data_IF_456723920773
#
_entry.id   IF_456723920773
#
_cell.length_a   1.000
_cell.length_b   1.000
_cell.length_c   1.000
_cell.angle_alpha   90.00
_cell.angle_beta   90.00
_cell.angle_gamma   90.00
#
_symmetry.space_group_name_H-M   'P 1'
#
loop_
_entity.id
_entity.type
_entity.pdbx_description
1 polymer ?
#
# COMPACT_ATOMS: atom_id res chain seq x y z
N UNK A 1 1.07 12.05 -24.00
CA UNK A 1 1.39 13.23 -24.80
C UNK A 1 0.45 13.08 -26.35
N UNK A 2 1.18 12.24 -26.63
CA UNK A 2 1.16 11.74 -28.39
C UNK A 2 -0.53 11.37 -28.32
N UNK A 3 -1.16 10.95 -27.44
CA UNK A 3 -2.41 10.68 -27.56
C UNK A 3 -3.49 11.75 -27.39
N UNK A 4 -3.13 12.44 -26.45
CA UNK A 4 -4.44 13.50 -26.12
C UNK A 4 -3.63 14.77 -27.21
N UNK A 5 -2.99 14.77 -27.90
CA UNK A 5 -2.37 15.81 -29.13
C UNK A 5 -2.95 14.93 -30.66
N UNK A 6 -2.93 13.71 -30.59
CA UNK A 6 -3.75 13.12 -31.14
C UNK A 6 -5.24 13.38 -31.30
N UNK A 7 -5.87 13.09 -30.50
CA UNK A 7 -7.39 13.24 -30.25
C UNK A 7 -8.10 14.78 -30.22
N UNK A 8 -7.08 15.49 -29.69
CA UNK A 8 -7.58 16.84 -29.43
C UNK A 8 -7.43 17.99 -30.98
N UNK A 9 -6.15 17.34 -32.11
CA UNK A 9 -5.71 18.29 -32.64
C UNK A 9 -5.88 17.30 -34.51
N UNK A 10 -5.85 15.78 -34.14
CA UNK A 10 -5.54 14.98 -34.80
C UNK A 10 -4.42 14.60 -35.30
N UNK A 11 -4.16 13.25 -35.97
CA UNK A 11 -2.46 12.72 -35.93
C UNK A 11 -2.02 13.81 -37.03
N UNK A 12 -2.49 14.65 -37.82
CA UNK A 12 -1.78 15.28 -38.99
C UNK A 12 -0.75 16.27 -38.00
N UNK A 13 -1.56 16.58 -36.64
CA UNK A 13 -0.68 17.64 -35.85
C UNK A 13 0.35 17.36 -35.74
N UNK A 14 0.63 16.06 -35.27
CA UNK A 14 1.77 15.54 -34.74
C UNK A 14 2.87 15.39 -35.76
N UNK A 15 2.24 14.93 -36.99
CA UNK A 15 3.15 14.31 -37.79
C UNK A 15 3.73 15.46 -38.78
N UNK A 16 2.92 16.52 -39.43
CA UNK A 16 2.61 17.25 -40.69
C UNK A 16 2.75 18.58 -40.31
N UNK A 17 2.60 19.18 -38.74
CA UNK A 17 2.10 20.31 -38.74
C UNK A 17 3.23 21.20 -38.34
N UNK A 18 4.20 20.56 -37.73
CA UNK A 18 5.51 20.82 -37.06
C UNK A 18 5.48 21.53 -35.60
N UNK A 19 4.29 21.05 -34.95
CA UNK A 19 4.21 21.21 -33.63
C UNK A 19 5.08 21.20 -32.67
N UNK A 20 5.53 22.17 -31.65
CA UNK A 20 6.86 21.96 -30.58
C UNK A 20 6.19 21.75 -29.41
N UNK A 21 6.25 20.69 -28.64
CA UNK A 21 5.36 19.91 -27.55
C UNK A 21 6.64 20.26 -26.11
N UNK A 22 5.82 20.93 -25.34
CA UNK A 22 6.66 21.37 -24.17
C UNK A 22 5.93 20.18 -23.18
N UNK A 23 7.10 19.45 -22.78
CA UNK A 23 6.70 18.17 -21.74
C UNK A 23 7.10 18.55 -19.74
N UNK A 24 6.02 18.40 -19.19
CA UNK A 24 6.29 18.37 -17.52
C UNK A 24 7.66 17.09 -17.12
N UNK A 25 8.47 16.22 -18.70
CA UNK A 25 9.24 15.03 -18.19
C UNK A 25 10.32 15.54 -17.71
N UNK A 26 10.72 15.03 -16.89
CA UNK A 26 12.49 15.55 -15.90
C UNK A 26 12.86 13.66 -16.10
N UNK A 27 14.15 14.38 -17.06
CA UNK A 27 14.74 13.20 -17.43
C UNK A 27 15.48 12.44 -16.35
N UNK A 28 16.09 13.37 -15.19
CA UNK A 28 16.64 12.46 -14.31
C UNK A 28 15.66 11.78 -13.79
N UNK A 29 14.42 12.30 -13.40
CA UNK A 29 13.08 11.59 -12.67
C UNK A 29 12.74 10.23 -13.61
N UNK A 30 12.81 10.40 -14.77
CA UNK A 30 12.50 8.93 -15.84
C UNK A 30 13.38 8.25 -15.28
N UNK A 31 14.78 8.41 -15.84
CA UNK A 31 15.76 7.56 -15.98
C UNK A 31 16.10 6.75 -14.28
N UNK A 32 15.66 7.55 -13.63
CA UNK A 32 15.84 7.06 -11.79
C UNK A 32 14.44 5.77 -12.13
N UNK A 33 13.21 6.36 -12.42
CA UNK A 33 11.66 5.54 -12.81
C UNK A 33 12.28 3.97 -13.76
N UNK A 34 12.87 4.49 -14.70
CA UNK A 34 13.63 2.81 -15.49
C UNK A 34 14.20 1.94 -14.92
N UNK A 35 15.38 3.18 -14.13
CA UNK A 35 16.76 2.35 -13.20
C UNK A 35 15.46 1.30 -12.10
N UNK A 36 14.60 1.84 -11.40
CA UNK A 36 13.75 1.52 -10.56
C UNK A 36 13.10 0.02 -11.17
N UNK A 37 12.58 0.00 -12.05
CA UNK A 37 11.71 -0.83 -12.79
C UNK A 37 12.62 -2.19 -12.93
N UNK A 38 14.07 -1.93 -13.38
CA UNK A 38 14.78 -3.30 -13.30
C UNK A 38 15.14 -4.14 -11.98
N UNK A 39 14.08 -4.09 -11.17
CA UNK A 39 14.58 -4.66 -10.21
C UNK A 39 13.07 -5.57 -9.88
N UNK A 40 11.96 -5.59 -10.82
CA UNK A 40 11.35 -5.85 -11.02
C UNK A 40 11.56 -7.80 -11.55
N UNK A 41 11.17 -8.76 -10.80
CA UNK A 41 12.10 -10.22 -10.55
C UNK A 41 11.03 -10.47 -12.24
N UNK A 42 11.21 -11.58 -12.92
CA UNK A 42 10.87 -12.10 -14.61
C UNK A 42 10.30 -13.55 -13.70
N UNK A 43 9.08 -14.18 -13.53
CA UNK A 43 8.78 -15.17 -13.16
C UNK A 43 8.43 -16.42 -14.63
N UNK A 44 7.74 -15.76 -15.73
CA UNK A 44 7.65 -16.37 -17.06
C UNK A 44 7.14 -14.98 -18.01
N UNK A 45 7.47 -15.21 -19.58
CA UNK A 45 7.65 -14.62 -20.23
C UNK A 45 5.78 -15.20 -20.92
N UNK A 46 4.79 -14.42 -20.84
CA UNK A 46 3.88 -13.90 -21.46
C UNK A 46 3.50 -14.79 -23.00
N UNK A 47 2.68 -14.98 -23.29
CA UNK A 47 1.88 -15.38 -24.84
C UNK A 47 2.21 -14.44 -25.66
N UNK A 48 2.14 -12.87 -25.56
CA UNK A 48 2.72 -11.82 -26.10
C UNK A 48 4.44 -11.42 -26.00
N UNK A 49 5.04 -12.46 -25.33
CA UNK A 49 6.74 -11.84 -25.58
C UNK A 49 7.15 -10.95 -24.14
N UNK A 50 5.79 -10.71 -23.84
CA UNK A 50 6.03 -10.05 -22.14
C UNK A 50 6.74 -10.58 -21.25
N UNK A 51 7.57 -10.13 -20.55
CA UNK A 51 8.30 -10.83 -19.06
C UNK A 51 6.90 -10.51 -18.28
N UNK A 52 6.99 -11.51 -17.22
CA UNK A 52 5.62 -11.12 -16.15
C UNK A 52 6.03 -11.85 -14.80
N UNK A 53 5.68 -11.00 -13.48
CA UNK A 53 4.81 -9.41 -13.44
C UNK A 53 5.52 -8.21 -14.26
N UNK A 54 4.74 -7.47 -14.51
CA UNK A 54 4.33 -6.69 -15.06
C UNK A 54 4.57 -5.18 -13.89
N UNK A 55 4.74 -3.63 -14.38
CA UNK A 55 4.57 -3.06 -13.23
C UNK A 55 4.76 -1.72 -13.54
N UNK A 56 4.25 -0.66 -13.07
CA UNK A 56 3.98 0.51 -13.21
C UNK A 56 4.97 1.53 -12.67
N UNK A 57 5.35 2.59 -12.91
CA UNK A 57 5.90 3.98 -11.85
C UNK A 57 5.26 5.29 -12.21
N UNK A 58 4.62 6.15 -11.95
CA UNK A 58 4.35 7.26 -11.97
C UNK A 58 4.73 8.42 -10.89
N UNK A 59 5.41 9.37 -11.15
CA UNK A 59 5.49 10.58 -10.52
C UNK A 59 5.00 12.07 -10.74
N UNK A 60 4.61 12.79 -10.06
CA UNK A 60 3.94 14.35 -10.23
C UNK A 60 4.46 15.09 -9.20
N UNK A 61 5.10 16.00 -9.39
CA UNK A 61 4.92 17.42 -8.42
C UNK A 61 3.63 17.70 -7.71
N UNK A 62 3.86 17.34 -6.70
CA UNK A 62 2.46 17.56 -6.01
C UNK A 62 1.51 19.43 -5.72
N UNK A 63 2.74 20.16 -6.25
CA UNK A 63 2.45 21.56 -6.37
C UNK A 63 2.00 22.38 -7.34
N UNK A 64 2.12 21.13 -8.48
CA UNK A 64 1.67 22.01 -9.80
C UNK A 64 1.32 20.94 -10.73
N UNK A 65 1.17 19.73 -10.14
CA UNK A 65 0.37 18.80 -11.40
C UNK A 65 1.30 17.97 -12.77
N UNK A 66 2.46 18.61 -12.56
CA UNK A 66 3.26 18.00 -13.38
C UNK A 66 3.80 16.71 -13.22
N UNK A 67 3.39 15.88 -14.20
CA UNK A 67 4.23 14.51 -13.99
C UNK A 67 5.48 14.41 -15.06
N UNK A 68 6.29 14.26 -13.64
CA UNK A 68 7.76 14.11 -14.21
C UNK A 68 8.21 13.02 -14.31
N UNK A 69 7.48 12.12 -14.27
CA UNK A 69 8.22 10.49 -15.04
C UNK A 69 6.91 9.80 -15.09
N UNK A 70 7.01 8.36 -15.80
CA UNK A 70 6.00 7.89 -15.86
C UNK A 70 6.53 6.31 -17.17
N UNK A 71 6.97 5.28 -16.25
CA UNK A 71 6.99 4.01 -16.91
C UNK A 71 5.68 3.66 -16.74
N UNK A 72 4.92 2.85 -17.70
CA UNK A 72 3.78 2.33 -17.76
C UNK A 72 3.66 0.86 -18.02
N UNK A 73 4.95 0.09 -17.96
CA UNK A 73 5.67 -1.04 -18.03
C UNK A 73 6.99 -1.30 -18.45
N UNK A 74 7.44 -2.66 -18.46
CA UNK A 74 8.38 -3.49 -19.11
C UNK A 74 8.32 -4.32 -20.62
N UNK A 75 8.99 -3.91 -21.37
CA UNK A 75 8.72 -4.74 -22.51
C UNK A 75 8.62 -3.88 -23.75
N UNK A 76 8.14 -4.36 -24.84
CA UNK A 76 7.82 -3.16 -25.94
C UNK A 76 6.01 -3.37 -26.73
N UNK A 77 5.50 -3.08 -25.94
CA UNK A 77 3.94 -2.71 -25.32
C UNK A 77 3.66 -1.45 -25.59
N UNK A 78 2.53 -1.06 -26.32
CA UNK A 78 1.69 -0.08 -26.43
C UNK A 78 0.95 0.56 -24.95
N UNK A 79 0.50 -0.75 -24.04
CA UNK A 79 -0.67 -0.51 -23.03
C UNK A 79 0.03 0.33 -21.71
N UNK A 80 0.04 1.21 -21.47
CA UNK A 80 0.34 2.38 -20.48
C UNK A 80 0.04 1.59 -19.23
N UNK A 81 0.12 1.16 -18.53
CA UNK A 81 -0.59 0.66 -17.09
C UNK A 81 -0.42 1.60 -16.20
N UNK A 82 0.28 2.58 -16.31
CA UNK A 82 0.66 3.95 -15.72
C UNK A 82 -1.27 4.55 -15.41
N UNK A 83 -1.72 4.44 -16.95
CA UNK A 83 -2.64 5.55 -16.77
C UNK A 83 -3.89 4.70 -17.17
N UNK A 84 -3.51 3.17 -17.90
CA UNK A 84 -4.48 2.66 -18.63
C UNK A 84 -4.98 1.16 -17.54
N UNK A 85 -4.30 0.74 -16.77
CA UNK A 85 -4.14 -0.24 -16.06
C UNK A 85 -5.65 -0.18 -14.61
N UNK A 86 -6.57 -0.29 -14.64
CA UNK A 86 -7.39 -0.54 -13.41
C UNK A 86 -7.17 -1.33 -12.47
N UNK A 87 -6.56 -1.78 -11.46
CA UNK A 87 -6.13 -2.03 -10.59
C UNK A 87 -6.75 -2.47 -9.16
N UNK A 88 -6.77 -3.48 -8.80
CA UNK A 88 -7.43 -3.53 -6.80
C UNK A 88 -6.36 -3.12 -6.39
N UNK A 89 -6.80 -1.87 -5.55
CA UNK A 89 -5.88 -0.61 -4.61
C UNK A 89 -5.25 -1.73 -3.11
N UNK A 90 -6.14 -2.42 -3.08
CA UNK A 90 -5.70 -3.16 -1.75
C UNK A 90 -6.08 -2.33 -0.43
N UNK A 91 -4.83 -2.24 0.37
CA UNK A 91 -4.93 -1.51 1.67
C UNK A 91 -4.52 -0.05 1.18
N UNK A 92 -4.24 0.04 -0.08
CA UNK A 92 -4.22 1.69 -0.01
C UNK A 92 -5.28 2.36 -0.11
N UNK A 93 -6.17 1.64 0.08
CA UNK A 93 -7.82 2.70 0.70
C UNK A 93 -8.03 2.84 1.65
N UNK A 94 -7.33 2.48 2.98
CA UNK A 94 -7.28 2.47 3.77
C UNK A 94 -6.71 4.32 4.61
N UNK A 95 -6.46 5.32 3.86
CA UNK A 95 -6.13 6.03 4.09
C UNK A 95 -7.34 7.02 3.92
N UNK A 96 -8.34 6.94 2.65
CA UNK A 96 -9.34 7.68 2.78
C UNK A 96 -10.20 7.27 4.07
N UNK A 97 -10.31 6.17 4.53
CA UNK A 97 -11.14 5.43 5.54
C UNK A 97 -10.87 6.33 7.19
N UNK A 98 -9.46 6.72 6.90
CA UNK A 98 -9.33 7.57 8.68
C UNK A 98 -8.94 8.84 7.79
N UNK A 99 -8.92 9.45 6.88
CA UNK A 99 -8.92 10.88 6.52
C UNK A 99 -10.35 11.17 6.78
N UNK A 100 -11.36 10.34 6.51
CA UNK A 100 -13.01 11.05 6.63
C UNK A 100 -13.28 10.28 8.27
N UNK A 101 -12.62 9.74 8.86
CA UNK A 101 -12.69 9.26 10.48
C UNK A 101 -12.08 10.73 11.32
N UNK A 102 -11.09 11.69 10.48
CA UNK A 102 -10.27 12.43 11.35
C UNK A 102 -11.50 13.82 10.62
N UNK A 103 -11.72 13.79 9.82
CA UNK A 103 -12.89 14.37 9.09
C UNK A 103 -13.89 14.83 10.01
N UNK A 104 -14.37 13.70 10.96
CA UNK A 104 -15.13 13.74 11.65
C UNK A 104 -15.30 13.47 13.32
N UNK A 105 -14.45 14.16 13.51
CA UNK A 105 -13.71 14.47 14.62
C UNK A 105 -12.54 13.51 15.72
N UNK A 106 -12.49 12.35 14.90
CA UNK A 106 -11.32 11.75 15.34
C UNK A 106 -10.29 11.59 15.33
N UNK A 107 -9.02 11.27 16.01
CA UNK A 107 -7.82 11.56 16.34
C UNK A 107 -6.63 10.48 15.97
N UNK A 108 -5.67 10.44 15.63
CA UNK A 108 -4.70 9.42 15.89
C UNK A 108 -4.64 8.34 17.04
N UNK A 109 -5.32 9.29 17.78
CA UNK A 109 -5.49 8.07 19.55
C UNK A 109 -6.29 7.77 19.38
N UNK A 110 -7.43 7.97 18.43
CA UNK A 110 -8.91 7.43 19.02
C UNK A 110 -8.75 5.90 18.96
N UNK A 111 -9.72 5.06 19.57
CA UNK A 111 -9.52 3.63 19.77
C UNK A 111 -10.31 3.36 18.78
N UNK A 112 -9.86 1.93 18.36
CA UNK A 112 -10.68 0.64 17.48
C UNK A 112 -10.37 -0.67 18.15
N UNK A 113 -11.46 -1.48 18.54
CA UNK A 113 -11.28 -3.03 18.58
C UNK A 113 -10.98 -3.97 17.67
N UNK A 114 -9.62 -4.12 17.45
CA UNK A 114 -9.27 -5.21 16.49
C UNK A 114 -9.34 -6.65 16.94
N UNK A 115 -10.82 -7.11 16.57
CA UNK A 115 -11.53 -8.40 17.18
C UNK A 115 -12.50 -8.75 16.28
N UNK A 116 -12.49 -10.15 15.91
CA UNK A 116 -13.49 -10.78 14.97
C UNK A 116 -14.79 -10.39 14.89
N UNK A 117 -15.22 -9.93 13.59
CA UNK A 117 -16.73 -9.04 13.68
C UNK A 117 -16.92 -9.92 12.03
N UNK A 118 -18.17 -9.56 12.03
CA UNK A 118 -19.86 -10.13 10.52
C UNK A 118 -20.05 -9.06 10.64
N UNK A 119 -20.23 -8.60 9.08
CA UNK A 119 -21.33 -7.71 8.51
C UNK A 119 -21.92 -8.38 7.47
N UNK A 120 -23.10 -8.65 8.08
CA UNK A 120 -24.21 -9.68 7.39
C UNK A 120 -23.48 -10.95 6.90
N UNK A 121 -23.19 -11.52 5.81
CA UNK A 121 -22.68 -12.64 5.35
C UNK A 121 -21.02 -12.62 5.11
N UNK A 122 -20.33 -11.19 5.16
CA UNK A 122 -18.93 -11.06 5.19
C UNK A 122 -18.33 -10.78 6.48
N UNK A 123 -17.24 -11.70 6.87
CA UNK A 123 -16.08 -11.37 8.11
C UNK A 123 -14.96 -11.16 7.35
N UNK A 124 -14.30 -10.03 7.27
CA UNK A 124 -13.28 -9.57 7.13
C UNK A 124 -11.90 -9.69 8.50
N UNK A 125 -11.21 -10.65 7.47
CA UNK A 125 -9.83 -11.40 8.61
C UNK A 125 -9.00 -10.31 8.38
N UNK A 126 -7.77 -10.09 9.75
CA UNK A 126 -6.39 -9.82 9.42
C UNK A 126 -5.22 -10.30 8.47
N UNK A 127 -4.43 -9.85 7.96
CA UNK A 127 -3.17 -10.60 7.21
C UNK A 127 -2.84 -11.98 7.64
N UNK A 128 -2.59 -11.73 8.79
CA UNK A 128 -1.74 -12.80 9.62
C UNK A 128 -2.87 -13.48 10.33
N UNK A 129 -4.09 -13.31 10.15
CA UNK A 129 -5.11 -14.17 10.98
C UNK A 129 -4.95 -13.60 12.54
N UNK A 130 -4.81 -12.94 12.62
CA UNK A 130 -4.70 -12.48 14.12
C UNK A 130 -5.23 -11.44 14.87
N UNK A 131 -5.53 -10.53 15.86
CA UNK A 131 -6.23 -9.75 16.44
C UNK A 131 -5.48 -9.61 17.83
N UNK A 132 -4.98 -7.60 17.79
CA UNK A 132 -4.61 -7.13 18.84
C UNK A 132 -5.39 -6.10 19.90
N UNK A 133 -6.77 -6.77 19.91
CA UNK A 133 -7.93 -5.78 20.59
C UNK A 133 -7.83 -4.26 20.41
N UNK A 134 -7.84 -3.58 21.57
CA UNK A 134 -8.28 -2.18 21.60
C UNK A 134 -6.87 -1.42 21.22
N UNK A 135 -6.70 -1.21 19.93
CA UNK A 135 -5.35 -0.57 19.03
C UNK A 135 -5.80 1.23 18.75
N UNK A 136 -4.61 2.08 18.72
CA UNK A 136 -5.07 3.53 18.43
C UNK A 136 -5.32 3.12 16.55
N UNK A 137 -5.79 4.14 16.32
CA UNK A 137 -6.29 4.74 14.48
C UNK A 137 -4.70 4.38 13.68
N UNK A 138 -3.55 5.06 14.04
CA UNK A 138 -2.26 5.49 14.25
C UNK A 138 -1.67 3.69 13.78
N UNK A 139 -1.70 2.95 15.24
CA UNK A 139 -1.24 2.14 15.23
C UNK A 139 -1.70 1.23 14.15
N UNK A 140 -3.02 1.13 13.85
CA UNK A 140 -3.87 0.23 13.32
C UNK A 140 -3.97 0.69 11.43
N UNK A 141 -3.33 1.69 11.04
CA UNK A 141 -3.09 2.52 9.88
C UNK A 141 -1.66 1.50 9.41
N UNK A 142 -0.63 1.92 10.82
CA UNK A 142 0.83 2.04 10.50
C UNK A 142 0.77 0.58 10.14
N UNK A 143 0.39 -0.41 10.97
CA UNK A 143 0.30 -1.81 11.07
C UNK A 143 -0.48 -2.49 9.62
N UNK A 144 -1.65 -1.55 9.23
CA UNK A 144 -2.65 -1.93 7.83
C UNK A 144 -3.29 -3.04 8.52
N UNK A 145 -4.11 -3.02 9.08
CA UNK A 145 -5.04 -3.64 10.16
C UNK A 145 -6.16 -3.76 9.20
N UNK A 146 -6.87 -4.59 8.70
CA UNK A 146 -8.11 -5.27 8.18
C UNK A 146 -9.39 -4.63 8.33
N UNK A 147 -9.18 -5.97 10.01
CA UNK A 147 -10.26 -5.16 10.77
C UNK A 147 -10.84 -4.35 11.41
N UNK A 148 -10.00 -3.62 11.71
CA UNK A 148 -9.89 -1.90 12.29
C UNK A 148 -10.36 -1.35 11.21
N UNK A 149 -9.65 -1.25 10.14
CA UNK A 149 -10.36 -0.20 8.68
C UNK A 149 -11.06 -0.28 8.78
N UNK A 150 -12.16 -2.15 8.48
CA UNK A 150 -13.32 -1.79 8.30
C UNK A 150 -14.66 -1.73 8.77
N UNK A 151 -14.16 -1.63 10.63
CA UNK A 151 -14.68 -1.04 11.36
C UNK A 151 -14.83 0.61 11.77
N UNK A 152 -13.82 1.18 11.60
CA UNK A 152 -14.00 2.46 11.02
C UNK A 152 -14.79 3.44 9.78
N UNK A 153 -14.67 2.04 8.79
CA UNK A 153 -15.32 2.87 7.59
C UNK A 153 -16.82 2.21 7.82
N UNK A 154 -17.24 1.61 8.59
CA UNK A 154 -18.87 1.10 9.02
C UNK A 154 -19.23 2.46 10.03
N UNK A 155 -18.30 2.94 10.98
CA UNK A 155 -18.74 3.83 11.91
C UNK A 155 -18.96 4.90 10.86
N UNK A 156 -17.36 5.01 10.09
CA UNK A 156 -17.62 6.96 9.62
C UNK A 156 -18.72 7.07 8.70
N UNK A 157 -19.19 5.28 7.76
CA UNK A 157 -20.10 5.60 6.70
C UNK A 157 -19.61 5.78 5.46
N UNK A 158 -19.66 4.81 4.53
CA UNK A 158 -18.84 4.24 3.50
C UNK A 158 -19.06 5.69 2.20
N UNK A 159 -20.29 6.52 2.47
CA UNK A 159 -20.78 7.48 1.42
C UNK A 159 -19.59 8.56 1.71
N UNK A 160 -19.20 8.85 2.95
CA UNK A 160 -18.20 10.36 3.24
C UNK A 160 -16.69 9.61 2.62
N UNK A 161 -15.83 8.06 2.90
CA UNK A 161 -15.43 7.35 2.87
C UNK A 161 -14.79 7.51 0.73
N UNK A 162 -15.94 7.13 0.33
CA UNK A 162 -16.20 7.37 -1.18
C UNK A 162 -16.39 8.40 -1.99
N UNK A 163 -17.10 9.45 -1.46
CA UNK A 163 -17.01 10.61 -1.72
C UNK A 163 -15.62 11.20 -1.65
N UNK A 164 -15.26 11.73 -0.69
CA UNK A 164 -13.93 11.48 -0.04
C UNK A 164 -12.61 11.33 -1.24
N UNK A 165 -12.55 10.00 -1.55
CA UNK A 165 -11.67 9.42 -2.59
C UNK A 165 -12.11 10.39 -3.86
N UNK A 166 -13.20 10.16 -4.48
CA UNK A 166 -13.59 10.64 -5.65
C UNK A 166 -12.81 12.00 -5.66
N UNK A 167 -13.09 13.29 -4.78
CA UNK A 167 -12.88 14.30 -4.55
C UNK A 167 -11.29 14.63 -4.56
N UNK A 168 -10.42 13.76 -4.08
CA UNK A 168 -9.41 13.65 -4.15
C UNK A 168 -8.92 13.33 -5.50
N UNK A 169 -9.51 12.39 -6.17
CA UNK A 169 -9.01 12.44 -7.64
C UNK A 169 -9.27 11.08 -8.10
N UNK A 170 -9.60 10.00 -7.02
CA UNK A 170 -10.08 8.44 -7.70
C UNK A 170 -11.31 8.86 -8.46
N UNK A 171 -11.13 8.10 -10.45
CA UNK A 171 -12.16 8.86 -11.10
C UNK A 171 -13.04 7.39 -11.31
N UNK A 172 -12.50 6.78 -11.45
CA UNK A 172 -12.77 4.84 -11.59
C UNK A 172 -14.24 3.82 -10.69
N UNK A 173 -14.71 4.92 -9.64
CA UNK A 173 -15.07 4.66 -8.10
C UNK A 173 -16.60 4.89 -8.88
N UNK A 174 -17.32 3.89 -8.62
CA UNK A 174 -19.19 3.77 -9.48
C UNK A 174 -19.86 3.81 -7.78
N UNK A 175 -21.31 3.50 -8.14
CA UNK A 175 -22.64 3.41 -7.29
C UNK A 175 -22.27 2.43 -6.70
N UNK A 176 -21.39 1.30 -7.14
CA UNK A 176 -21.23 -0.09 -6.51
C UNK A 176 -20.19 -0.57 -5.82
N UNK A 177 -19.42 0.75 -5.58
CA UNK A 177 -18.22 0.90 -4.62
C UNK A 177 -18.69 1.27 -2.76
N UNK A 178 -19.77 1.70 -2.71
CA UNK A 178 -20.21 2.18 -1.56
C UNK A 178 -21.11 1.33 -0.63
N UNK A 179 -19.61 0.60 -0.30
CA UNK A 179 -19.68 -0.86 0.21
C UNK A 179 -18.18 -1.21 1.69
N UNK A 180 -18.92 -1.96 2.66
CA UNK A 180 -17.41 -2.00 3.33
C UNK A 180 -16.18 -2.79 2.75
N UNK A 181 -16.43 -3.74 1.83
CA UNK A 181 -14.96 -4.12 0.83
C UNK A 181 -13.74 -3.30 0.37
N UNK A 182 -15.13 -2.25 -0.07
CA UNK A 182 -14.05 -1.10 -0.62
C UNK A 182 -13.00 -0.53 0.00
N UNK A 183 -13.40 -0.47 1.37
CA UNK A 183 -12.36 -0.04 2.89
C UNK A 183 -10.89 -1.08 2.54
N UNK A 184 -11.00 -1.93 2.09
CA UNK A 184 -9.56 -2.79 1.77
C UNK A 184 -9.15 -3.21 0.42
N UNK A 185 -9.89 -2.02 -0.60
CA UNK A 185 -9.76 -1.54 -1.91
C UNK A 185 -10.25 -3.02 -2.67
N UNK A 186 -11.17 -3.55 -2.40
CA UNK A 186 -12.12 -4.43 -3.45
C UNK A 186 -13.07 -3.49 -3.90
N UNK A 187 -12.54 -3.28 -5.44
CA UNK A 187 -13.62 -2.16 -6.25
C UNK A 187 -13.85 -3.22 -7.21
N UNK A 188 -15.37 -2.34 -8.26
CA UNK A 188 -15.82 -2.85 -9.47
C UNK A 188 -14.29 -3.26 -10.10
N UNK A 189 -13.73 -1.79 -10.23
CA UNK A 189 -12.96 -2.03 -11.66
C UNK A 189 -11.56 -1.78 -11.04
N UNK A 190 -11.68 -1.09 -10.09
CA UNK A 190 -9.83 -1.12 -9.47
C UNK A 190 -9.53 0.69 -9.53
N UNK A 191 -8.52 1.10 -9.44
CA UNK A 191 -7.71 2.51 -9.66
C UNK A 191 -6.21 2.05 -11.20
N UNK A 192 -6.00 3.46 -10.92
CA UNK A 192 -5.17 3.68 -12.16
C UNK A 192 -3.65 4.12 -11.18
N UNK A 193 -2.82 3.55 -11.36
CA UNK A 193 -1.65 4.34 -10.49
C UNK A 193 -1.71 6.04 -10.30
N UNK A 194 -2.05 6.55 -11.84
CA UNK A 194 -2.18 7.83 -11.86
C UNK A 194 -3.28 8.55 -11.32
N UNK A 195 -4.41 7.90 -10.63
CA UNK A 195 -5.23 8.29 -10.28
C UNK A 195 -4.84 8.23 -8.38
N UNK A 196 -4.56 7.55 -8.16
CA UNK A 196 -3.61 6.87 -6.68
C UNK A 196 -2.71 8.18 -6.56
N UNK A 197 -1.82 8.31 -7.29
CA UNK A 197 -1.09 9.56 -7.42
C UNK A 197 -1.47 11.30 -7.26
N UNK A 198 -2.39 11.36 -8.26
CA UNK A 198 -3.55 12.23 -7.81
C UNK A 198 -3.93 12.85 -6.28
N UNK A 199 -4.73 11.48 -5.54
CA UNK A 199 -5.22 11.01 -4.55
C UNK A 199 -3.94 11.60 -3.51
N UNK A 200 -3.14 10.69 -3.41
CA UNK A 200 -2.03 11.53 -2.63
C UNK A 200 -1.37 12.38 -2.91
N UNK A 201 -1.26 12.84 -3.86
CA UNK A 201 -0.63 14.84 -4.27
C UNK A 201 -0.90 15.25 -3.40
N UNK A 202 -2.77 15.30 -2.82
CA UNK A 202 -3.57 16.24 -2.34
C UNK A 202 -3.03 16.12 -0.92
N UNK A 203 -2.74 15.25 0.00
CA UNK A 203 -2.34 15.07 0.91
C UNK A 203 -0.82 15.47 1.44
N UNK A 204 0.14 15.23 0.30
CA UNK A 204 1.65 15.99 0.33
C UNK A 204 1.51 17.74 -0.08
N UNK A 205 0.35 17.71 -0.57
CA UNK A 205 -0.09 19.38 -1.07
C UNK A 205 -0.97 20.19 0.22
N UNK A 206 -0.84 19.82 1.30
CA UNK A 206 -1.61 20.64 2.40
C UNK A 206 -3.16 20.39 2.22
N UNK A 207 -3.85 19.49 1.21
CA UNK A 207 -5.50 19.45 0.75
C UNK A 207 -5.52 19.95 -0.63
N UNK A 208 -4.77 20.60 -1.22
CA UNK A 208 -4.87 21.07 -2.29
C UNK A 208 -4.54 19.64 -3.64
N UNK A 209 -5.64 19.73 -4.12
CA UNK A 209 -5.97 18.74 -5.44
C UNK A 209 -5.35 19.89 -6.93
N UNK A 210 -4.17 19.10 -7.32
CA UNK A 210 -3.64 19.76 -8.64
C UNK A 210 -4.12 18.55 -9.51
N UNK A 211 -4.52 19.12 -10.71
CA UNK A 211 -4.91 18.56 -11.88
C UNK A 211 -3.42 17.89 -12.69
N UNK A 212 -3.42 16.68 -12.81
CA UNK A 212 -2.08 16.04 -13.36
C UNK A 212 -2.07 16.64 -14.78
N UNK A 213 -0.73 17.15 -15.41
CA UNK A 213 -0.82 17.34 -16.72
C UNK A 213 0.54 16.95 -17.28
N UNK A 214 0.73 16.35 -18.15
CA UNK A 214 2.17 16.14 -18.83
C UNK A 214 2.58 17.18 -19.97
N UNK A 215 1.73 18.08 -20.58
CA UNK A 215 2.05 19.06 -21.35
C UNK A 215 2.34 20.90 -20.80
N UNK A 216 3.07 21.31 -21.06
CA UNK A 216 3.00 22.74 -20.46
C UNK A 216 2.43 23.54 -21.88
N UNK A 217 2.80 23.62 -22.69
CA UNK A 217 2.58 24.23 -23.58
C UNK A 217 3.22 23.62 -25.07
N UNK A 218 2.12 24.35 -26.59
CA UNK A 218 1.96 23.65 -27.49
C UNK A 218 2.78 25.14 -28.46
N UNK A 219 3.20 24.71 -29.59
CA UNK A 219 3.83 25.95 -30.49
C UNK A 219 3.69 25.73 -31.62
N UNK A 220 3.00 26.28 -32.52
CA UNK A 220 3.31 26.02 -34.13
C UNK A 220 4.44 26.02 -34.79
N UNK A 221 4.79 25.73 -36.25
CA UNK A 221 5.63 25.92 -36.74
C UNK A 221 6.06 27.21 -37.24
N UNK A 222 5.38 28.14 -36.76
CA UNK A 222 5.89 30.02 -36.57
C UNK A 222 6.19 30.40 -35.72
N UNK A 223 6.19 29.80 -34.38
CA UNK A 223 6.48 30.25 -33.14
C UNK A 223 5.30 30.60 -32.03
N UNK A 224 4.06 30.48 -32.75
CA UNK A 224 2.84 31.00 -32.26
C UNK A 224 2.53 29.89 -31.22
N UNK A 225 1.68 30.47 -29.90
CA UNK A 225 1.44 29.26 -28.39
C UNK A 225 0.17 28.84 -29.27
N UNK A 226 -0.16 27.95 -29.43
CA UNK A 226 -1.59 27.05 -30.04
C UNK A 226 -2.19 26.72 -28.64
N UNK A 227 -1.33 26.36 -27.36
CA UNK A 227 -2.14 26.09 -26.25
C UNK A 227 -0.74 26.22 -24.92
N UNK A 228 -1.51 26.85 -24.39
CA UNK A 228 -0.34 26.94 -22.84
C UNK A 228 -1.33 26.34 -21.86
N UNK A 229 -0.93 25.55 -20.61
CA UNK A 229 -1.57 24.75 -19.74
C UNK A 229 -1.38 25.90 -18.73
N UNK A 230 -2.11 25.81 -17.72
CA UNK A 230 -2.23 26.44 -16.27
C UNK A 230 -3.08 25.75 -15.25
N UNK A 231 -1.91 25.89 -14.46
CA UNK A 231 -2.48 25.00 -13.30
C UNK A 231 -3.55 24.96 -12.59
N UNK A 232 -4.58 24.16 -12.85
CA UNK A 232 -5.47 23.79 -12.01
C UNK A 232 -5.70 23.35 -10.58
N UNK A 233 -5.94 24.14 -9.88
CA UNK A 233 -6.14 23.73 -8.11
C UNK A 233 -7.15 24.04 -7.40
N UNK A 234 -7.64 23.35 -6.66
CA UNK A 234 -8.95 23.23 -5.72
C UNK A 234 -8.40 22.79 -4.44
N UNK A 235 -8.51 23.38 -3.48
CA UNK A 235 -8.53 23.00 -1.90
C UNK A 235 -10.18 21.87 -1.70
N UNK A 236 -9.31 20.56 -1.40
CA UNK A 236 -10.49 19.33 -1.30
C UNK A 236 -10.39 18.77 0.21
N UNK A 237 -9.42 19.16 1.17
CA UNK A 237 -8.95 18.54 2.70
C UNK A 237 -8.90 19.93 2.71
N UNK A 238 -9.35 19.93 4.14
CA UNK A 238 -8.18 21.30 5.65
C UNK A 238 -6.93 20.85 5.37
N UNK A 239 -5.85 22.13 5.61
CA UNK A 239 -4.56 21.85 5.92
C UNK A 239 -4.34 20.84 6.99
N UNK A 240 -4.95 21.04 8.23
CA UNK A 240 -5.28 20.30 9.66
C UNK A 240 -5.19 18.88 9.41
N UNK A 241 -6.18 18.38 8.66
CA UNK A 241 -6.45 17.33 8.05
C UNK A 241 -5.26 15.99 7.39
N UNK A 242 -4.98 17.01 6.28
CA UNK A 242 -3.99 16.56 5.39
C UNK A 242 -2.76 16.65 6.51
N UNK A 243 -2.28 17.33 7.26
CA UNK A 243 -1.38 17.08 8.17
C UNK A 243 -1.52 16.18 8.89
N UNK A 244 -2.47 15.95 9.75
CA UNK A 244 -2.82 14.59 10.59
C UNK A 244 -2.73 13.38 10.06
N UNK A 245 -3.40 13.26 9.19
CA UNK A 245 -3.09 12.04 7.91
C UNK A 245 -1.90 11.66 7.51
N UNK A 246 -0.85 13.07 7.02
CA UNK A 246 0.75 12.62 6.53
C UNK A 246 1.48 12.15 7.77
N UNK A 247 1.52 12.83 9.08
CA UNK A 247 1.71 12.34 9.96
C UNK A 247 1.46 10.96 10.68
N UNK A 248 0.57 10.51 10.45
CA UNK A 248 -0.09 8.85 10.46
C UNK A 248 0.39 7.83 9.04
N UNK A 249 0.69 8.73 8.01
CA UNK A 249 1.51 8.12 6.89
C UNK A 249 3.03 7.96 7.13
N UNK A 250 3.24 9.29 8.05
CA UNK A 250 5.09 8.82 7.90
C UNK A 250 5.07 7.24 9.30
N UNK A 251 4.34 7.23 9.94
CA UNK A 251 4.74 6.27 10.80
C UNK A 251 4.01 5.00 9.72
N UNK A 252 3.95 4.60 9.13
CA UNK A 252 3.72 3.56 8.34
C UNK A 252 5.38 3.26 7.48
N UNK A 253 6.36 4.09 7.29
CA UNK A 253 7.65 4.21 7.28
C UNK A 253 8.58 3.89 8.09
N UNK A 254 8.46 5.37 9.21
CA UNK A 254 8.97 4.95 10.27
C UNK A 254 8.67 3.56 10.99
N UNK A 255 8.11 2.80 11.11
CA UNK A 255 8.37 1.62 11.83
C UNK A 255 6.94 0.47 11.45
N UNK A 256 5.95 1.06 10.65
CA UNK A 256 5.17 -0.01 10.09
C UNK A 256 5.29 -0.95 8.65
N UNK A 257 4.30 -1.18 7.79
CA UNK A 257 4.73 -2.03 7.16
C UNK A 257 5.72 -1.54 5.62
N UNK A 258 5.72 -0.22 5.49
CA UNK A 258 6.44 0.20 4.58
C UNK A 258 7.76 0.29 5.10
N UNK A 259 8.49 0.48 5.74
CA UNK A 259 9.63 0.66 6.28
C UNK A 259 11.15 0.30 5.25
N UNK A 260 10.84 -0.19 4.08
CA UNK A 260 12.07 -0.68 3.12
C UNK A 260 11.64 0.32 1.84
N UNK A 261 10.92 1.73 2.21
CA UNK A 261 10.52 2.55 1.55
C UNK A 261 11.26 4.20 2.36
N UNK A 262 11.84 4.04 3.28
CA UNK A 262 12.74 4.96 3.96
C UNK A 262 13.65 5.08 3.24
N UNK A 263 13.98 6.57 2.92
CA UNK A 263 14.90 7.65 2.25
C UNK A 263 15.76 8.34 3.23
N UNK A 264 15.73 8.50 4.05
CA UNK A 264 16.99 9.03 4.72
C UNK A 264 16.78 10.45 4.93
N UNK A 265 14.64 11.12 4.58
CA UNK A 265 14.48 12.08 4.41
C UNK A 265 12.89 11.80 4.96
N UNK A 266 12.20 13.23 5.49
CA UNK A 266 10.26 12.72 5.61
C UNK A 266 9.76 12.35 4.25
N UNK A 267 9.37 11.24 4.22
CA UNK A 267 8.44 10.42 3.66
C UNK A 267 7.07 9.64 4.51
N UNK A 268 6.64 9.98 3.92
CA UNK A 268 5.00 9.61 4.26
C UNK A 268 4.23 8.67 3.14
N UNK A 269 3.60 7.37 3.63
CA UNK A 269 3.25 6.18 2.48
C UNK A 269 2.31 4.87 2.83
N UNK A 270 1.75 4.65 2.19
CA UNK A 270 0.93 2.85 2.25
C UNK A 270 1.28 2.00 0.94
N UNK A 271 1.54 0.77 1.97
CA UNK A 271 1.84 -0.41 1.62
C UNK A 271 0.47 -0.80 0.86
N UNK A 272 -0.37 -1.66 -0.37
CA UNK A 272 -1.20 -2.22 -0.85
C UNK A 272 -0.80 -3.81 -1.27
N UNK A 273 -1.66 -4.55 -0.65
CA UNK A 273 -1.50 -6.11 -1.22
C UNK A 273 -2.76 -6.74 -0.87
N UNK A 274 -3.21 -7.11 -2.26
CA UNK A 274 -4.58 -7.59 -2.48
C UNK A 274 -4.86 -8.98 -1.86
N UNK A 275 -5.49 -9.36 -1.26
CA UNK A 275 -6.09 -10.85 -0.53
C UNK A 275 -5.26 -12.34 -1.33
N UNK A 276 -5.74 -12.09 -3.23
CA UNK A 276 -4.92 -13.07 -3.68
C UNK A 276 -3.45 -13.06 -3.82
N UNK A 277 -2.77 -12.01 -3.59
CA UNK A 277 -1.60 -11.38 -3.95
C UNK A 277 -0.93 -11.19 -5.44
N UNK A 278 -2.25 -10.49 -6.33
CA UNK A 278 -2.13 -10.48 -7.54
C UNK A 278 -1.46 -9.19 -8.21
N UNK A 279 -2.18 -8.12 -6.39
CA UNK A 279 -1.87 -6.91 -6.89
C UNK A 279 -0.97 -6.32 -5.74
N UNK A 280 0.45 -5.61 -6.13
CA UNK A 280 1.46 -5.04 -4.89
C UNK A 280 1.50 -3.53 -5.26
N UNK A 281 1.58 -2.89 -4.36
CA UNK A 281 1.84 -1.44 -4.34
C UNK A 281 2.26 -0.91 -2.98
N UNK A 282 3.04 -0.12 -3.76
CA UNK A 282 3.62 1.59 -2.50
C UNK A 282 2.92 2.84 -3.09
N UNK A 283 2.25 3.72 -2.72
CA UNK A 283 2.32 5.14 -2.72
C UNK A 283 2.34 5.69 -2.13
N UNK A 284 3.51 6.87 -1.99
CA UNK A 284 3.96 7.78 -1.09
C UNK A 284 4.46 9.31 -1.65
N UNK A 285 5.04 9.73 -0.76
CA UNK A 285 5.38 11.23 -1.33
C UNK A 285 6.24 11.73 0.19
N UNK A 286 6.88 12.87 -0.13
CA UNK A 286 7.91 13.90 0.13
C UNK A 286 6.86 14.80 0.16
N UNK A 287 7.33 16.20 0.76
CA UNK A 287 7.03 17.80 0.43
C UNK A 287 7.14 17.34 -1.11
N UNK A 288 8.48 17.48 -1.72
CA UNK A 288 8.50 17.75 -3.34
C UNK A 288 7.64 16.90 -4.29
N UNK A 289 7.44 15.53 -4.13
CA UNK A 289 7.04 14.71 -5.49
C UNK A 289 6.61 13.81 -4.29
N UNK A 290 5.30 13.13 -4.89
CA UNK A 290 4.67 11.83 -4.80
C UNK A 290 4.71 11.10 -6.01
N UNK A 291 4.70 9.88 -5.81
CA UNK A 291 5.03 8.67 -6.77
C UNK A 291 3.75 7.45 -6.21
N UNK A 292 3.48 6.39 -7.30
CA UNK A 292 2.96 5.04 -6.85
C UNK A 292 3.93 4.08 -7.93
N UNK A 293 3.88 2.92 -7.19
CA UNK A 293 4.57 1.81 -7.82
C UNK A 293 3.18 0.66 -7.52
N UNK A 294 3.19 -0.01 -8.68
CA UNK A 294 2.35 -1.21 -8.93
C UNK A 294 3.16 -1.87 -9.63
N UNK A 295 2.55 -2.98 -8.80
CA UNK A 295 3.00 -4.54 -9.65
C UNK A 295 2.10 -5.60 -9.84
N UNK A 296 1.99 -6.31 -11.05
CA UNK A 296 0.89 -7.19 -11.29
C UNK A 296 0.89 -7.84 -12.38
N UNK A 297 0.15 -9.13 -12.24
CA UNK A 297 0.02 -9.81 -14.07
C UNK A 297 -0.73 -9.11 -14.51
N UNK A 298 -0.43 -8.92 -15.98
CA UNK A 298 -1.76 -8.36 -16.60
C UNK A 298 -3.08 -8.74 -16.98
N UNK A 299 -2.88 -10.12 -16.31
CA UNK A 299 -4.00 -10.60 -16.84
C UNK A 299 -4.97 -10.99 -15.85
N UNK A 300 -3.68 -10.51 -14.02
CA UNK A 300 -4.92 -10.79 -12.54
C UNK A 300 -5.02 -12.12 -12.68
N UNK A 301 -3.98 -13.04 -13.52
CA UNK A 301 -5.01 -14.26 -12.68
C UNK A 301 -3.57 -15.44 -12.30
N UNK A 302 -2.04 -14.48 -12.14
CA UNK A 302 -1.15 -14.94 -11.58
C UNK A 302 -0.88 -14.33 -9.91
N UNK A 303 -0.59 -15.16 -8.71
CA UNK A 303 -0.12 -14.84 -7.99
C UNK A 303 1.55 -14.26 -7.78
N UNK A 304 1.57 -12.98 -7.34
CA UNK A 304 2.90 -12.51 -7.18
C UNK A 304 3.29 -13.11 -5.95
N UNK A 305 4.09 -14.15 -5.98
CA UNK A 305 5.06 -15.41 -5.28
C UNK A 305 6.36 -14.22 -4.67
N UNK A 306 5.86 -14.14 -2.93
CA UNK A 306 6.95 -13.35 -2.03
C UNK A 306 6.91 -11.42 -2.51
N UNK A 307 5.50 -11.03 -3.25
CA UNK A 307 5.84 -9.70 -3.70
C UNK A 307 4.71 -9.45 -2.63
N UNK A 308 5.07 -8.49 -2.44
CA UNK A 308 3.89 -7.63 -1.20
C UNK A 308 4.24 -5.75 -1.04
N UNK A 309 3.06 -5.44 -0.79
CA UNK A 309 3.86 -3.41 -0.77
C UNK A 309 4.46 -3.07 -0.33
N UNK A 310 4.52 -4.13 0.80
CA UNK A 310 6.15 -3.67 1.46
C UNK A 310 7.56 -3.83 0.88
N UNK A 311 7.35 -4.99 0.54
CA UNK A 311 8.29 -5.58 -0.25
C UNK A 311 9.03 -4.87 -1.49
N UNK A 312 8.85 -5.29 -2.70
CA UNK A 312 9.47 -5.11 -4.22
C UNK A 312 9.30 -3.91 -4.25
N UNK A 313 7.66 -3.26 -4.28
CA UNK A 313 6.90 -1.80 -4.51
C UNK A 313 7.71 -1.29 -3.91
N UNK A 314 7.53 -1.18 -2.35
CA UNK A 314 8.45 0.33 -1.37
C UNK A 314 9.74 0.04 -1.60
N UNK A 315 10.78 -1.23 -1.89
CA UNK A 315 12.01 -1.32 -2.10
C UNK A 315 12.45 -0.54 -3.65
N UNK A 316 11.72 -0.25 -4.70
CA UNK A 316 11.89 0.63 -5.88
C UNK A 316 11.28 1.76 -5.75
N UNK A 317 10.48 2.08 -5.04
CA UNK A 317 9.82 3.48 -4.79
C UNK A 317 10.75 4.00 -4.04
N UNK A 318 11.22 3.49 -3.10
CA UNK A 318 12.46 4.28 -2.23
C UNK A 318 13.92 4.39 -2.88
N UNK A 319 14.03 3.55 -3.83
CA UNK A 319 15.28 3.63 -4.95
C UNK A 319 14.40 4.92 -5.77
N UNK A 320 13.35 4.91 -6.99
CA UNK A 320 13.07 6.10 -7.69
C UNK A 320 12.96 7.37 -6.69
N UNK A 321 12.58 7.53 -5.29
CA UNK A 321 12.55 8.45 -5.00
C UNK A 321 14.21 9.20 -4.53
N UNK A 322 14.57 8.27 -4.36
CA UNK A 322 15.92 8.71 -3.46
C UNK A 322 16.96 9.17 -5.08
N UNK A 323 16.87 8.55 -6.17
CA UNK A 323 17.58 8.74 -6.84
C UNK A 323 16.87 10.73 -7.56
N UNK A 324 15.71 10.37 -8.22
CA UNK A 324 14.87 11.50 -8.47
C UNK A 324 14.97 12.95 -7.68
N UNK A 325 15.37 12.79 -6.17
CA UNK A 325 15.13 13.92 -5.13
C UNK A 325 16.78 13.95 -5.14
N UNK A 326 17.84 13.43 -5.73
CA UNK A 326 19.31 13.31 -5.24
C UNK A 326 19.84 14.79 -5.14
N UNK A 327 18.91 16.02 -5.63
CA UNK A 327 19.95 17.17 -6.04
C UNK A 327 18.48 18.15 -5.13
N UNK A 328 17.65 17.63 -4.64
CA UNK A 328 15.99 18.40 -3.98
C UNK A 328 16.99 18.46 -2.41
N UNK A 329 17.00 19.64 -2.02
CA UNK A 329 17.30 19.56 -0.28
C UNK A 329 15.84 18.81 0.25
N UNK A 330 16.18 18.39 1.97
CA UNK A 330 15.00 17.59 1.85
C UNK A 330 14.30 18.57 3.01
N UNK A 331 13.33 18.58 2.95
CA UNK A 331 12.10 19.37 3.65
C UNK A 331 11.50 18.86 4.47
N UNK A 332 11.18 19.19 5.70
CA UNK A 332 9.65 18.81 6.64
C UNK A 332 8.38 19.11 5.87
N UNK A 333 7.34 18.00 6.69
CA UNK A 333 6.32 18.41 6.41
C UNK A 333 5.55 19.65 6.96
N UNK A 334 4.77 20.47 6.22
CA UNK A 334 4.05 21.83 6.69
C UNK A 334 3.03 20.75 7.94
N UNK A 335 3.74 21.81 9.28
CA UNK A 335 2.17 21.32 10.26
C UNK A 335 1.76 22.70 10.72
N UNK A 336 0.58 22.93 10.46
CA UNK A 336 -0.16 23.85 11.10
C UNK A 336 -0.17 23.97 12.63
N UNK A 337 -0.26 25.01 13.06
CA UNK A 337 -0.84 25.25 14.36
C UNK A 337 -2.14 24.14 15.18
N UNK A 338 -3.13 24.43 14.34
CA UNK A 338 -4.45 23.80 14.54
C UNK A 338 -4.42 21.92 14.66
N UNK A 339 -2.95 21.58 14.13
CA UNK A 339 -2.64 20.08 14.13
C UNK A 339 -2.04 19.41 15.11
N UNK A 340 -1.43 20.71 15.49
CA UNK A 340 0.29 20.18 16.58
C UNK A 340 -0.70 18.74 18.03
N UNK A 341 -1.34 19.27 18.49
CA UNK A 341 -2.04 18.40 19.30
C UNK A 341 -1.77 16.90 18.85
N UNK A 342 -2.84 16.54 17.52
CA UNK A 342 -3.29 15.55 17.31
C UNK A 342 -2.28 14.92 16.62
N UNK A 343 -1.35 15.25 16.33
CA UNK A 343 -0.42 14.79 15.03
C UNK A 343 0.37 14.14 16.51
N UNK A 344 0.80 14.15 17.57
CA UNK A 344 1.19 13.66 18.56
C UNK A 344 0.80 12.82 19.47
N UNK A 345 -0.55 12.31 19.51
CA UNK A 345 -1.76 11.18 19.78
C UNK A 345 -0.67 9.78 18.82
N UNK A 346 -1.41 8.69 19.40
CA UNK A 346 -1.68 7.26 19.21
C UNK A 346 -0.34 6.55 18.60
N UNK A 347 0.70 6.76 19.26
CA UNK A 347 2.53 6.25 19.63
C UNK A 347 2.24 5.48 20.10
N UNK A 348 1.61 5.37 21.47
CA UNK A 348 1.20 4.62 22.32
C UNK A 348 0.36 3.15 21.97
N UNK A 349 0.11 2.30 21.57
CA UNK A 349 -1.06 1.22 21.68
C UNK A 349 -1.22 0.93 23.06
N UNK A 350 -2.73 0.95 23.04
CA UNK A 350 -3.00 0.36 24.29
C UNK A 350 -3.46 -1.15 25.13
N UNK A 351 -3.29 -1.75 23.98
CA UNK A 351 -2.67 -3.15 23.90
C UNK A 351 -1.47 -3.59 24.23
N UNK A 352 -0.54 -3.14 23.92
CA UNK A 352 1.45 -2.83 24.48
C UNK A 352 0.87 -2.41 25.65
N UNK A 353 0.64 -1.55 26.02
CA UNK A 353 0.82 -1.16 27.49
C UNK A 353 0.14 -1.87 28.85
N UNK A 354 -0.37 -2.39 28.79
CA UNK A 354 -1.18 -3.21 29.65
C UNK A 354 -0.27 -4.45 29.89
N UNK A 355 0.49 -4.45 31.65
CA UNK A 355 1.62 -4.91 31.97
C UNK A 355 0.89 -6.62 32.23
N UNK A 356 2.12 -7.72 31.34
CA UNK A 356 2.07 -8.57 31.36
C UNK A 356 1.44 -8.98 32.72
N UNK A 357 -0.11 -9.81 32.60
CA UNK A 357 -0.23 -10.30 33.63
C UNK A 357 0.42 -11.84 34.56
N UNK A 358 1.03 -10.99 35.49
CA UNK A 358 1.98 -11.96 36.35
C UNK A 358 1.36 -13.28 36.52
N UNK A 359 1.48 -14.29 36.01
CA UNK A 359 0.98 -15.52 36.24
C UNK A 359 1.39 -16.34 38.14
N UNK A 360 0.24 -15.15 38.89
CA UNK A 360 -0.41 -15.96 40.47
C UNK A 360 0.64 -17.35 40.43
N UNK A 361 1.52 -17.58 40.80
CA UNK A 361 1.75 -19.14 40.92
C UNK A 361 1.14 -19.04 42.58
N UNK A 362 -0.06 -20.08 42.45
CA UNK A 362 -0.43 -20.39 43.52
C UNK A 362 0.69 -20.71 44.97
N UNK A 363 0.62 -19.90 45.29
CA UNK A 363 1.27 -20.16 47.14
C UNK A 363 0.17 -21.10 47.76
N UNK A 364 0.18 -22.76 47.52
CA UNK A 364 -0.68 -23.22 48.84
C UNK A 364 0.20 -23.16 50.15
N UNK A 365 -0.29 -22.45 51.09
CA UNK A 365 -0.23 -22.39 51.97
C UNK A 365 -0.33 -23.27 52.62
N UNK A 366 0.96 -24.03 53.28
CA UNK A 366 1.38 -25.76 53.98
C UNK A 366 0.74 -25.02 55.79
N UNK A 367 -0.28 -25.93 56.09
CA UNK A 367 -0.49 -25.73 57.63
C UNK A 367 0.42 -26.80 58.40
N UNK A 368 1.23 -26.16 59.24
CA UNK A 368 1.83 -27.51 60.03
C UNK A 368 0.70 -27.91 60.97
N UNK A 369 0.66 -29.44 61.08
CA UNK A 369 0.10 -29.28 62.09
C UNK A 369 1.57 -30.81 62.65
N UNK A 370 1.77 -31.09 63.54
CA UNK A 370 2.45 -31.46 64.35
C UNK A 370 2.02 -32.94 65.17
N UNK A 371 2.24 -34.03 64.86
CA UNK A 371 2.48 -35.07 65.98
C UNK A 371 3.13 -36.22 64.99
N UNK A 372 4.03 -36.93 66.15
CA UNK A 372 5.32 -37.63 65.89
C UNK A 372 5.38 -38.95 65.87
N UNK A 373 5.94 -39.89 65.79
CA UNK A 373 6.58 -41.24 66.06
C UNK A 373 6.89 -41.95 64.94
N UNK A 374 7.73 -42.02 64.61
CA UNK A 374 9.06 -43.45 64.91
C UNK A 374 8.74 -44.18 64.08
N UNK A 375 9.61 -45.34 62.81
CA UNK A 375 10.61 -45.82 62.95
C UNK A 375 10.85 -46.37 61.49
N UNK A 376 11.74 -46.44 61.33
CA UNK A 376 12.74 -47.34 60.75
C UNK A 376 12.52 -48.25 59.55
N UNK A 377 13.73 -48.14 58.59
CA UNK A 377 14.31 -49.40 58.20
C UNK A 377 14.18 -49.33 56.57
N UNK A 378 15.37 -49.52 55.65
CA UNK A 378 15.73 -49.57 54.87
C UNK A 378 15.87 -50.56 53.35
N UNK A 379 16.54 -49.57 52.56
CA UNK A 379 17.85 -50.13 51.72
C UNK A 379 17.19 -50.67 50.34
N UNK A 380 18.22 -50.56 49.27
CA UNK A 380 18.74 -50.36 47.97
C UNK A 380 17.56 -50.72 46.63
N UNK A 381 18.13 -50.66 45.58
CA UNK A 381 19.08 -50.24 45.17
C UNK A 381 18.91 -50.40 43.43
N UNK A 382 19.38 -49.70 42.51
CA UNK A 382 19.74 -49.91 41.45
C UNK A 382 18.61 -50.19 40.19
N UNK A 383 19.19 -50.26 39.21
CA UNK A 383 19.78 -50.21 38.20
C UNK A 383 18.95 -49.36 36.66
N UNK A 384 19.62 -48.60 35.82
CA UNK A 384 19.89 -47.89 34.43
C UNK A 384 20.50 -49.97 33.66
N UNK A 385 20.49 -49.89 32.93
CA UNK A 385 19.80 -48.73 31.26
C UNK A 385 20.12 -49.90 30.19
N UNK A 386 19.84 -49.20 29.05
CA UNK A 386 20.39 -49.60 27.42
C UNK A 386 18.76 -50.03 27.11
N UNK A 387 19.04 -49.21 25.98
CA UNK A 387 19.40 -49.09 24.11
C UNK A 387 18.96 -50.53 23.52
N UNK A 388 18.26 -50.38 22.54
CA UNK A 388 18.96 -50.73 20.89
C UNK A 388 17.77 -50.53 19.81
N UNK A 389 17.36 -49.95 19.06
CA UNK A 389 18.14 -50.12 17.50
C UNK A 389 17.58 -51.04 16.91
N UNK A 390 17.31 -50.38 15.58
CA UNK A 390 17.27 -51.61 13.77
C UNK A 390 16.11 -52.11 13.62
N UNK A 391 15.81 -51.73 12.52
CA UNK A 391 15.71 -52.40 11.50
C UNK A 391 14.35 -52.01 10.80
N UNK A 392 14.79 -51.36 9.16
CA UNK A 392 14.88 -51.61 7.94
C UNK A 392 13.58 -52.83 7.89
N UNK A 393 12.94 -53.05 6.94
CA UNK A 393 12.75 -53.37 5.53
C UNK A 393 11.42 -52.99 4.48
N UNK A 394 12.01 -53.18 3.23
CA UNK A 394 11.73 -52.79 1.98
C UNK A 394 10.76 -53.73 1.30
N UNK A 395 9.65 -53.52 0.35
CA UNK A 395 9.50 -54.73 -0.63
C UNK A 395 8.26 -53.99 -1.11
N UNK A 396 8.24 -53.75 -2.47
CA UNK A 396 8.44 -53.64 -3.62
C UNK A 396 7.11 -54.61 -4.57
N UNK A 397 6.84 -54.10 -5.63
CA UNK A 397 6.12 -54.71 -6.54
C UNK A 397 4.67 -54.83 -6.91
N UNK A 398 3.90 -54.40 -8.35
CA UNK A 398 4.54 -54.31 -9.28
C UNK A 398 3.09 -53.99 -10.57
N UNK A 399 2.95 -53.35 -11.33
CA UNK A 399 2.61 -53.82 -12.92
C UNK A 399 0.69 -54.19 -13.20
N UNK A 400 0.47 -53.84 -13.53
CA UNK A 400 0.07 -53.35 -14.72
C UNK A 400 -0.97 -53.19 -15.57
N UNK A 401 -0.31 -51.82 -16.68
CA UNK A 401 -0.82 -52.49 -18.02
C UNK A 401 -2.32 -52.15 -18.50
N UNK A 402 -2.08 -50.69 -19.87
CA UNK A 402 -3.20 -51.39 -21.15
C UNK A 402 -4.82 -50.90 -20.89
N UNK A 403 -5.00 -49.76 -21.83
CA UNK A 403 -4.62 -49.80 -23.10
C UNK A 403 -6.01 -48.88 -23.53
N UNK A 404 -5.82 -48.16 -24.38
CA UNK A 404 -6.47 -47.88 -25.82
C UNK A 404 -8.19 -47.29 -25.55
N UNK A 405 -8.62 -46.47 -25.78
CA UNK A 405 -8.61 -45.94 -27.77
C UNK A 405 -9.61 -44.98 -28.16
N UNK A 406 -9.85 -43.95 -29.03
CA UNK A 406 -10.74 -43.59 -29.89
C UNK A 406 -11.51 -43.01 -29.52
N UNK A 407 -12.17 -42.10 -29.20
CA UNK A 407 -12.74 -41.20 -30.67
C UNK A 407 -12.82 -39.78 -30.37
#
# INVERSE_FOLDING_TARGET
VISQISEKYGDDAIYKDGLKIYTTLDMDAQNAAVAAMQNLPNYYTDKNGLSQPQGAIVAMNPHNGYIVAMVGGRGDDAFNRATQAERQPGSTMKPFVYLAAIQSGKTPGSIVEDSPVTFGNWSPKNYENDYEGNITYRYALQHSRNVAAVKVADEVGMTKVINLAKEMGISTLTDQDYNLSTALGGLTHGVTPLDMVQAYGVLANGGIKVQPTAILKIVDRNGQVVEENSIQEKRVIDEKDAAIMTNMLESVINGGTGGNAAIGRPAAGKTGTTDDSKDAWFIGYTPDLVAAVWIGDDYGTETLHGITGGSTPAVMWGQFMSNALANTPASDFPVPASAQAAISEGYVNPAKAQPKKEDKKDEKADKKDDTGKTTDEKIKSNDKPQKEEVTEQKSNSSKNKKSKKER
#
